data_IF_728367221336
#
_entry.id   IF_728367221336
#
_cell.length_a   1.000
_cell.length_b   1.000
_cell.length_c   1.000
_cell.angle_alpha   90.00
_cell.angle_beta   90.00
_cell.angle_gamma   90.00
#
_symmetry.space_group_name_H-M   'P 1'
#
loop_
_entity.id
_entity.type
_entity.pdbx_description
1 polymer ?
#
# COMPACT_ATOMS: atom_id res chain seq x y z
N UNK A 1 24.65 9.12 6.50
CA UNK A 1 23.85 8.98 5.71
C UNK A 1 22.11 8.61 5.76
N UNK A 2 21.21 8.44 5.07
CA UNK A 2 20.00 8.10 5.54
C UNK A 2 19.39 7.56 4.26
N UNK A 3 18.63 6.02 4.15
CA UNK A 3 17.94 5.47 3.39
C UNK A 3 16.28 6.19 3.25
N UNK A 4 15.62 6.20 2.12
CA UNK A 4 14.55 6.71 2.27
C UNK A 4 13.56 5.60 1.38
N UNK A 5 12.76 5.30 2.17
CA UNK A 5 11.45 4.60 1.40
C UNK A 5 10.37 5.47 0.93
N UNK A 6 9.61 5.32 0.11
CA UNK A 6 8.51 5.79 -0.66
C UNK A 6 7.78 4.40 -0.77
N UNK A 7 6.64 4.22 0.15
CA UNK A 7 5.70 3.65 0.51
C UNK A 7 4.88 3.99 -0.47
N UNK A 8 3.87 3.19 -1.09
CA UNK A 8 3.28 3.73 -2.20
C UNK A 8 1.84 2.77 -2.48
N UNK A 9 0.46 3.04 -2.06
CA UNK A 9 -0.75 2.30 -2.41
C UNK A 9 -1.17 2.25 -3.77
N UNK A 10 -0.95 0.99 -4.43
CA UNK A 10 -1.97 0.79 -5.80
C UNK A 10 -3.04 1.72 -5.89
N UNK A 11 -2.84 2.14 -7.16
CA UNK A 11 -4.12 2.93 -7.59
C UNK A 11 -5.48 2.02 -7.38
N UNK A 12 -6.70 2.71 -7.56
CA UNK A 12 -7.97 2.22 -7.54
C UNK A 12 -8.37 1.04 -8.64
N UNK A 13 -8.96 -0.03 -7.90
CA UNK A 13 -9.55 -1.18 -8.88
C UNK A 13 -10.68 -0.91 -8.97
N UNK A 14 -11.61 -1.75 -9.65
CA UNK A 14 -13.47 -1.94 -9.71
C UNK A 14 -13.74 -1.85 -8.47
N UNK A 15 -12.81 -3.18 -7.92
CA UNK A 15 -13.16 -3.71 -6.40
C UNK A 15 -12.97 -2.73 -5.13
N UNK A 16 -11.97 -2.17 -5.27
CA UNK A 16 -12.24 -0.78 -4.00
C UNK A 16 -13.63 -0.06 -4.23
N UNK A 17 -13.51 0.72 -5.73
CA UNK A 17 -15.18 1.40 -5.47
C UNK A 17 -16.45 0.45 -4.92
N UNK A 18 -16.35 -0.37 -4.90
CA UNK A 18 -17.60 -1.74 -4.71
C UNK A 18 -16.99 -2.01 -3.32
N UNK A 19 -15.85 -1.47 -2.09
CA UNK A 19 -15.84 -2.24 -1.46
C UNK A 19 -15.93 -3.52 -0.91
N UNK A 20 -14.58 -4.13 -2.11
CA UNK A 20 -15.00 -6.12 -2.22
C UNK A 20 -13.39 -6.18 -1.79
N UNK A 21 -13.73 -7.09 -0.92
CA UNK A 21 -12.14 -7.70 -0.33
C UNK A 21 -11.47 -7.93 -1.64
N UNK A 22 -10.04 -7.86 -2.27
CA UNK A 22 -9.30 -7.98 -3.13
C UNK A 22 -8.15 -9.12 -2.36
N UNK A 23 -8.08 -9.18 -1.85
CA UNK A 23 -6.80 -9.80 -1.21
C UNK A 23 -5.57 -10.28 -2.18
N UNK A 24 -5.61 -11.53 -2.36
CA UNK A 24 -4.72 -12.70 -3.93
C UNK A 24 -5.34 -12.42 -5.25
N UNK A 25 -6.83 -12.42 -5.01
CA UNK A 25 -7.35 -12.23 -6.52
C UNK A 25 -6.48 -10.97 -7.08
N UNK A 26 -6.32 -11.19 -8.08
CA UNK A 26 -5.57 -10.53 -8.94
C UNK A 26 -6.12 -9.41 -9.98
N UNK A 27 -6.78 -8.02 -9.32
CA UNK A 27 -7.62 -7.62 -10.63
C UNK A 27 -6.88 -6.30 -10.31
N UNK A 28 -7.44 -5.74 -11.73
CA UNK A 28 -6.18 -4.88 -12.39
C UNK A 28 -6.50 -3.71 -12.22
N UNK A 29 -5.94 -2.43 -12.23
CA UNK A 29 -6.60 -0.83 -11.90
C UNK A 29 -7.83 -0.78 -12.83
N UNK A 30 -8.21 -0.07 -11.96
CA UNK A 30 -9.89 0.82 -12.61
C UNK A 30 -9.62 1.76 -13.63
N UNK A 31 -10.05 2.89 -15.00
CA UNK A 31 -9.86 3.29 -15.34
C UNK A 31 -9.20 4.60 -14.84
N UNK A 32 -10.32 5.23 -13.32
CA UNK A 32 -9.54 5.53 -12.37
C UNK A 32 -8.22 5.83 -11.74
N UNK A 33 -7.86 4.43 -11.62
CA UNK A 33 -6.61 4.23 -11.09
C UNK A 33 -5.86 4.53 -12.09
N UNK A 34 -6.04 3.76 -13.34
CA UNK A 34 -4.97 4.62 -14.39
C UNK A 34 -4.33 5.92 -14.70
N UNK A 35 -5.78 6.93 -14.32
CA UNK A 35 -5.45 8.34 -14.03
C UNK A 35 -4.71 8.83 -12.90
N UNK A 36 -4.84 8.05 -11.76
CA UNK A 36 -4.15 8.12 -10.84
C UNK A 36 -2.64 7.57 -10.75
N UNK A 37 -2.64 6.65 -11.39
CA UNK A 37 -1.44 6.32 -11.37
C UNK A 37 -0.31 7.29 -12.40
N UNK A 38 -1.14 7.42 -13.27
CA UNK A 38 -0.66 8.32 -14.46
C UNK A 38 -0.11 9.76 -14.09
N UNK A 39 -0.71 10.43 -12.95
CA UNK A 39 -0.92 11.95 -12.11
C UNK A 39 0.70 11.16 -11.60
N UNK A 40 0.85 9.89 -10.43
CA UNK A 40 1.82 9.86 -9.96
C UNK A 40 3.08 9.48 -10.33
N UNK A 41 2.80 8.82 -11.95
CA UNK A 41 4.01 9.14 -12.83
C UNK A 41 4.57 10.45 -12.81
N UNK A 42 3.83 11.65 -13.44
CA UNK A 42 4.34 12.23 -13.21
C UNK A 42 4.71 13.84 -12.50
N UNK A 43 4.55 13.36 -10.89
CA UNK A 43 5.09 13.52 -10.23
C UNK A 43 6.74 13.29 -9.96
N UNK A 44 6.90 11.73 -9.82
CA UNK A 44 8.21 11.38 -10.21
C UNK A 44 8.72 12.40 -11.32
N UNK A 45 8.46 12.69 -12.58
CA UNK A 45 9.22 12.84 -13.62
C UNK A 45 9.29 14.20 -13.29
N UNK A 46 8.40 15.31 -12.81
CA UNK A 46 8.68 16.59 -12.64
C UNK A 46 9.21 17.25 -11.44
N UNK A 47 9.51 15.64 -10.57
CA UNK A 47 10.02 16.43 -9.08
C UNK A 47 11.85 16.05 -9.02
N UNK A 48 12.46 16.40 -8.36
CA UNK A 48 13.48 16.40 -7.60
C UNK A 48 14.09 15.14 -6.81
N UNK A 49 12.98 14.55 -6.38
CA UNK A 49 12.90 13.19 -5.83
C UNK A 49 13.24 12.17 -7.08
N UNK A 50 14.76 11.74 -6.23
CA UNK A 50 15.35 10.60 -6.56
C UNK A 50 14.45 8.67 -6.07
N UNK A 51 15.07 8.28 -7.29
CA UNK A 51 14.77 6.70 -6.81
C UNK A 51 15.91 6.37 -7.52
N UNK A 52 16.77 5.23 -6.37
CA UNK A 52 17.55 4.17 -6.59
C UNK A 52 17.04 2.94 -7.16
N UNK A 53 15.65 2.62 -6.59
CA UNK A 53 15.12 1.17 -7.06
C UNK A 53 13.70 1.48 -6.74
N UNK A 54 12.75 0.41 -7.57
CA UNK A 54 11.30 0.42 -7.35
C UNK A 54 10.92 -1.25 -7.07
N UNK A 55 10.41 -1.42 -6.14
CA UNK A 55 10.20 -2.92 -6.04
C UNK A 55 8.33 -2.06 -5.23
N UNK A 56 8.02 -3.77 -6.00
CA UNK A 56 6.42 -3.85 -5.94
C UNK A 56 6.00 -5.45 -5.39
N UNK A 57 4.79 -5.63 -4.88
CA UNK A 57 4.12 -6.76 -4.96
C UNK A 57 3.51 -7.23 -6.27
N UNK A 58 3.49 -8.63 -6.31
CA UNK A 58 3.40 -9.32 -7.59
C UNK A 58 2.22 -9.26 -8.37
N UNK A 59 1.11 -8.72 -7.38
CA UNK A 59 -0.09 -8.21 -8.18
C UNK A 59 -0.35 -6.92 -9.03
N UNK A 60 -0.87 -7.62 -10.35
CA UNK A 60 -0.84 -6.30 -11.36
C UNK A 60 -1.30 -5.00 -11.06
N UNK A 61 -2.40 -5.26 -10.32
CA UNK A 61 -2.36 -3.35 -9.83
C UNK A 61 -1.50 -2.58 -8.91
N UNK A 62 -0.16 -3.30 -8.77
CA UNK A 62 0.64 -2.91 -7.55
C UNK A 62 2.05 -2.89 -8.97
N UNK A 63 2.12 -3.76 -9.65
CA UNK A 63 2.86 -3.62 -11.15
C UNK A 63 2.78 -2.60 -11.99
N UNK A 64 1.32 -2.53 -12.01
CA UNK A 64 0.90 -1.25 -13.59
C UNK A 64 1.19 0.06 -12.49
N UNK A 65 0.89 0.25 -11.38
CA UNK A 65 0.95 1.27 -10.65
C UNK A 65 2.30 1.42 -10.39
N UNK A 66 3.46 0.54 -10.16
CA UNK A 66 5.08 0.43 -10.17
C UNK A 66 5.65 1.46 -11.41
N UNK A 67 4.88 0.73 -12.79
CA UNK A 67 5.65 0.99 -13.59
C UNK A 67 5.63 2.52 -14.10
N UNK A 68 4.59 2.98 -13.68
CA UNK A 68 4.44 4.58 -14.18
C UNK A 68 5.40 5.63 -13.25
N UNK A 69 6.24 4.68 -12.19
CA UNK A 69 6.83 5.47 -10.96
C UNK A 69 8.50 5.32 -11.49
N UNK A 70 8.50 4.09 -12.23
CA UNK A 70 9.85 3.42 -12.83
C UNK A 70 10.17 3.71 -14.02
N UNK A 71 9.42 3.75 -15.06
CA UNK A 71 9.23 4.62 -16.41
C UNK A 71 9.99 6.28 -15.98
N UNK A 72 8.89 6.61 -15.20
CA UNK A 72 9.64 8.30 -15.14
C UNK A 72 11.05 8.24 -14.84
N UNK A 73 11.50 7.40 -14.30
CA UNK A 73 12.78 7.45 -13.26
C UNK A 73 14.27 6.45 -14.44
N UNK A 74 13.39 5.81 -15.52
CA UNK A 74 14.75 4.68 -16.46
C UNK A 74 15.01 3.39 -15.48
N UNK A 75 14.05 2.88 -14.27
CA UNK A 75 14.33 2.18 -13.47
C UNK A 75 13.41 0.66 -14.11
N UNK A 76 14.47 -0.43 -13.49
CA UNK A 76 13.23 -1.43 -13.46
C UNK A 76 12.15 -1.48 -12.80
N UNK A 77 10.97 -2.35 -12.71
CA UNK A 77 9.98 -2.80 -11.68
C UNK A 77 11.01 -4.52 -11.10
N UNK A 78 10.80 -4.59 -10.07
CA UNK A 78 11.32 -5.85 -9.15
C UNK A 78 9.83 -6.24 -8.39
N UNK A 79 9.29 -7.03 -8.62
CA UNK A 79 8.44 -7.71 -7.60
C UNK A 79 8.67 -8.25 -6.84
N UNK A 80 8.14 -8.08 -5.45
CA UNK A 80 9.04 -8.85 -3.91
C UNK A 80 7.37 -9.49 -3.39
N UNK A 81 7.45 -10.68 -2.93
CA UNK A 81 6.13 -11.58 -2.38
C UNK A 81 6.13 -11.14 -1.04
N UNK A 82 6.84 -10.25 -0.24
CA UNK A 82 7.01 -9.48 1.11
C UNK A 82 5.86 -8.28 1.14
N UNK A 83 5.59 -7.82 -0.16
CA UNK A 83 4.92 -6.98 -0.04
C UNK A 83 3.36 -7.29 -1.22
N UNK A 84 2.58 -8.54 -1.28
CA UNK A 84 1.61 -8.65 -1.53
C UNK A 84 0.96 -8.64 -0.34
N UNK A 85 -0.76 -8.40 -0.88
CA UNK A 85 -1.58 -8.13 0.02
C UNK A 85 -1.98 -9.23 0.97
N UNK A 86 -2.91 -8.81 1.84
CA UNK A 86 -3.70 -10.08 2.92
C UNK A 86 -3.65 -10.95 2.09
N UNK A 87 -3.95 -12.11 2.16
CA UNK A 87 -4.40 -13.21 1.80
C UNK A 87 -5.44 -13.19 2.52
N UNK A 88 -6.52 -12.98 2.02
CA UNK A 88 -8.32 -13.29 2.98
C UNK A 88 -8.83 -14.70 2.45
N UNK A 89 -8.26 -15.40 1.99
CA UNK A 89 -8.94 -16.62 1.40
C UNK A 89 -10.16 -16.59 0.64
N UNK A 90 -11.21 -17.03 1.46
CA UNK A 90 -12.78 -17.69 0.97
C UNK A 90 -13.50 -16.23 1.22
N UNK A 91 -12.51 -15.33 1.89
CA UNK A 91 -13.44 -13.71 1.70
C UNK A 91 -13.37 -12.84 0.68
N UNK A 92 -12.18 -13.08 0.10
CA UNK A 92 -12.24 -12.30 -1.32
C UNK A 92 -13.10 -12.42 -2.08
N UNK A 93 -13.46 -11.24 -2.52
CA UNK A 93 -14.95 -11.11 -3.65
C UNK A 93 -16.18 -10.61 -2.95
N UNK A 94 -16.44 -10.81 -1.79
CA UNK A 94 -17.29 -10.05 -0.75
C UNK A 94 -17.16 -8.77 -0.56
N UNK A 95 -18.31 -7.82 -0.39
CA UNK A 95 -18.30 -6.96 0.69
C UNK A 95 -18.18 -7.01 2.07
N UNK A 96 -17.97 -6.03 2.61
CA UNK A 96 -18.25 -6.50 4.29
C UNK A 96 -19.40 -6.58 4.65
N UNK A 97 -20.43 -6.13 3.89
CA UNK A 97 -22.01 -6.45 4.46
C UNK A 97 -22.18 -7.92 3.68
N UNK A 98 -21.69 -8.70 3.10
CA UNK A 98 -22.20 -9.67 2.33
C UNK A 98 -21.22 -10.65 3.81
N UNK A 99 -19.84 -9.81 4.09
CA UNK A 99 -19.12 -10.72 4.76
C UNK A 99 -20.14 -11.39 6.28
N UNK A 100 -20.65 -9.96 7.20
CA UNK A 100 -21.41 -10.24 7.85
C UNK A 100 -22.75 -10.85 7.72
N UNK A 101 -23.27 -10.93 6.94
CA UNK A 101 -24.31 -11.25 6.49
C UNK A 101 -24.18 -13.12 6.38
N UNK A 102 -23.00 -13.84 5.50
CA UNK A 102 -22.93 -14.83 5.71
C UNK A 102 -21.81 -15.34 6.49
N UNK A 103 -20.36 -14.88 7.34
CA UNK A 103 -20.09 -15.44 8.53
C UNK A 103 -20.75 -14.94 10.03
N UNK A 104 -21.47 -14.04 9.94
CA UNK A 104 -21.58 -13.62 10.61
C UNK A 104 -20.90 -13.43 12.52
N UNK A 105 -21.06 -13.56 13.19
CA UNK A 105 -19.74 -13.47 14.30
C UNK A 105 -18.49 -13.59 14.23
N UNK A 106 -18.06 -14.50 13.57
CA UNK A 106 -16.72 -14.87 13.05
C UNK A 106 -16.02 -13.62 12.25
N UNK A 107 -17.29 -13.05 11.20
CA UNK A 107 -16.35 -11.95 10.68
C UNK A 107 -16.40 -10.87 11.32
N UNK A 108 -17.67 -10.45 12.53
CA UNK A 108 -17.56 -9.47 13.04
C UNK A 108 -16.57 -8.82 14.06
N UNK A 109 -16.03 -10.12 14.85
CA UNK A 109 -15.07 -10.16 15.53
C UNK A 109 -13.90 -9.82 15.27
N UNK A 110 -13.33 -10.33 14.07
CA UNK A 110 -12.43 -9.84 13.34
C UNK A 110 -12.36 -8.42 13.03
N UNK A 111 -13.62 -7.79 12.30
CA UNK A 111 -13.64 -6.79 11.67
C UNK A 111 -13.48 -5.49 12.75
N UNK A 112 -13.91 -5.94 14.05
CA UNK A 112 -13.73 -5.21 15.47
C UNK A 112 -12.58 -5.51 15.77
N UNK A 113 -11.66 -6.79 16.06
CA UNK A 113 -10.84 -6.96 16.96
C UNK A 113 -9.72 -7.65 15.77
N UNK A 114 -9.15 -6.86 14.31
CA UNK A 114 -8.60 -7.75 13.60
C UNK A 114 -7.43 -8.20 14.12
N UNK A 115 -6.43 -7.76 15.08
CA UNK A 115 -5.30 -8.37 15.80
C UNK A 115 -5.51 -9.44 16.42
N UNK A 116 -7.01 -9.49 17.28
CA UNK A 116 -7.32 -10.56 18.30
C UNK A 116 -7.44 -12.33 17.64
N UNK A 117 -8.63 -11.92 16.32
CA UNK A 117 -9.56 -12.96 15.89
C UNK A 117 -8.90 -13.13 14.10
N UNK A 118 -8.60 -14.64 14.04
CA UNK A 118 -8.15 -15.25 12.91
C UNK A 118 -8.93 -14.68 11.73
N UNK A 119 -8.74 -15.03 10.61
CA UNK A 119 -9.17 -15.17 9.09
C UNK A 119 -8.41 -15.86 8.08
N UNK A 120 -9.43 -16.26 7.23
CA UNK A 120 -9.47 -17.52 6.16
C UNK A 120 -8.08 -16.61 5.29
N UNK A 121 -7.14 -17.92 4.75
CA UNK A 121 -6.06 -17.34 4.32
C UNK A 121 -4.82 -17.47 4.70
N UNK A 122 -4.13 -16.23 5.33
CA UNK A 122 -3.34 -15.92 5.91
C UNK A 122 -2.79 -16.09 7.46
N UNK A 123 -4.35 -16.23 7.95
CA UNK A 123 -4.42 -16.52 9.14
C UNK A 123 -4.71 -15.67 10.36
N UNK A 124 -3.51 -14.68 10.50
CA UNK A 124 -3.12 -13.76 11.05
C UNK A 124 -2.24 -12.34 10.78
N UNK A 125 -2.53 -10.95 11.80
CA UNK A 125 -1.86 -10.47 11.31
C UNK A 125 -0.65 -9.97 11.68
N UNK A 126 0.09 -11.05 12.13
CA UNK A 126 1.10 -11.32 12.74
C UNK A 126 2.18 -11.59 11.89
N UNK A 127 1.28 -12.72 11.13
CA UNK A 127 2.16 -13.01 9.62
C UNK A 127 2.10 -12.29 8.78
N UNK A 128 1.06 -11.61 8.56
CA UNK A 128 1.72 -10.00 7.80
C UNK A 128 2.61 -9.24 7.95
N UNK A 129 3.05 -9.13 9.47
CA UNK A 129 3.50 -8.31 10.12
C UNK A 129 4.98 -8.95 9.77
N UNK A 130 5.60 -9.96 9.78
CA UNK A 130 6.67 -10.91 10.04
C UNK A 130 7.24 -10.77 8.64
N UNK A 131 6.24 -11.05 7.69
CA UNK A 131 6.71 -11.15 6.27
C UNK A 131 7.31 -9.59 5.87
N UNK A 132 6.23 -8.55 5.78
CA UNK A 132 6.52 -7.62 5.40
C UNK A 132 8.15 -6.87 5.82
N UNK A 133 8.01 -7.06 7.33
CA UNK A 133 8.88 -6.36 8.01
C UNK A 133 10.23 -6.89 7.42
N UNK A 134 10.02 -8.12 7.29
CA UNK A 134 11.38 -9.13 7.00
C UNK A 134 12.32 -8.25 5.46
N UNK A 135 10.28 -8.14 4.53
CA UNK A 135 11.60 -7.93 3.38
C UNK A 135 11.25 -6.42 3.51
N UNK A 136 11.31 -5.20 4.47
CA UNK A 136 11.59 -4.19 4.09
C UNK A 136 12.75 -4.17 4.64
N UNK A 137 13.22 -5.05 5.65
CA UNK A 137 14.94 -4.74 6.70
C UNK A 137 15.88 -5.40 5.60
N UNK A 138 15.48 -6.45 4.33
CA UNK A 138 16.33 -6.92 3.34
C UNK A 138 16.61 -5.68 2.32
N UNK A 139 15.41 -5.12 2.18
CA UNK A 139 15.17 -3.91 1.34
C UNK A 139 16.46 -2.68 1.85
N UNK A 140 16.40 -2.29 2.97
CA UNK A 140 17.15 -1.85 4.04
C UNK A 140 18.79 -1.86 3.80
N UNK A 141 18.80 -3.13 4.15
CA UNK A 141 20.50 -3.62 4.25
C UNK A 141 21.12 -3.05 2.39
N UNK A 142 20.19 -3.67 1.84
CA UNK A 142 20.69 -3.80 0.41
C UNK A 142 20.64 -2.44 -0.33
N UNK A 143 20.06 -1.72 0.29
CA UNK A 143 19.94 -0.54 -0.40
C UNK A 143 20.84 1.16 0.65
N UNK A 144 20.91 0.77 1.40
CA UNK A 144 21.85 1.77 2.95
C UNK A 144 22.11 3.08 1.75
N UNK A 145 21.54 4.03 2.81
CA UNK A 145 21.96 5.57 2.02
C UNK A 145 21.03 5.85 0.20
N UNK A 146 20.00 5.04 0.06
CA UNK A 146 19.38 5.17 -1.68
C UNK A 146 18.20 5.66 -0.78
N UNK A 147 17.70 5.91 -2.53
CA UNK A 147 15.41 6.13 -1.99
C UNK A 147 15.23 4.38 -2.91
N UNK A 148 14.48 4.28 -2.27
CA UNK A 148 13.46 3.40 -2.79
C UNK A 148 12.30 3.10 -2.61
N UNK A 149 11.43 2.88 -3.67
CA UNK A 149 9.78 2.97 -3.67
C UNK A 149 9.81 1.26 -3.84
N UNK A 150 8.50 1.62 -2.73
CA UNK A 150 7.88 -0.02 -2.29
C UNK A 150 6.34 0.37 -2.68
N UNK A 151 6.17 -0.19 -4.24
CA UNK A 151 4.10 -0.38 -4.54
C UNK A 151 3.35 -1.65 -3.66
N UNK A 152 2.57 -1.10 -3.01
CA UNK A 152 2.15 -2.42 -1.97
C UNK A 152 0.55 -2.01 -2.11
N UNK A 153 -0.07 -2.60 -0.82
CA UNK A 153 -1.41 -2.54 -0.55
C UNK A 153 -1.78 -2.11 0.75
N UNK A 154 -2.96 -1.37 0.79
CA UNK A 154 -3.34 -0.64 2.16
C UNK A 154 -3.31 -1.31 3.57
N UNK A 155 -3.66 -2.77 3.36
CA UNK A 155 -3.50 -3.99 4.72
C UNK A 155 -2.32 -4.49 4.85
N UNK A 156 -1.41 -4.17 4.13
CA UNK A 156 -0.19 -4.50 4.35
C UNK A 156 0.79 -3.27 4.98
N UNK A 157 0.74 -2.02 3.91
CA UNK A 157 1.29 -0.96 4.62
C UNK A 157 1.05 -0.41 5.72
N UNK A 158 -0.21 -0.83 6.27
CA UNK A 158 -0.89 0.02 7.33
C UNK A 158 0.01 -0.84 8.51
N UNK A 159 0.18 -2.19 8.22
CA UNK A 159 0.90 -3.08 9.04
C UNK A 159 2.36 -2.99 9.27
N UNK A 160 2.83 -2.44 7.96
CA UNK A 160 4.26 -2.27 7.90
C UNK A 160 4.88 -1.28 8.74
N UNK A 161 3.61 0.02 8.42
CA UNK A 161 4.60 1.05 8.87
C UNK A 161 4.01 1.39 10.45
N UNK A 162 3.01 0.57 10.93
CA UNK A 162 2.92 0.31 12.30
C UNK A 162 3.92 -0.05 13.58
N UNK A 163 4.50 -1.31 12.73
CA UNK A 163 5.38 -2.09 13.18
C UNK A 163 6.54 -1.61 12.71
N UNK A 164 6.97 -0.58 11.99
CA UNK A 164 8.22 0.01 11.72
C UNK A 164 8.55 1.56 12.88
N UNK A 165 7.47 1.96 13.15
CA UNK A 165 7.06 3.20 13.89
C UNK A 165 6.84 2.50 15.57
N UNK A 166 7.09 1.24 15.56
CA UNK A 166 6.52 0.70 16.89
C UNK A 166 4.98 1.28 17.36
N UNK A 167 4.23 1.44 16.56
CA UNK A 167 3.01 2.03 16.88
C UNK A 167 1.55 0.40 17.61
N UNK A 168 0.82 0.72 18.10
CA UNK A 168 -0.95 0.20 17.83
C UNK A 168 -1.42 -0.33 17.48
N UNK A 169 -2.35 -1.46 17.74
CA UNK A 169 -3.21 -1.65 16.87
C UNK A 169 -4.19 -0.37 16.16
N UNK A 170 -4.27 0.63 17.11
CA UNK A 170 -4.83 1.85 16.79
C UNK A 170 -4.46 2.69 15.82
N UNK A 171 -3.47 2.34 15.75
CA UNK A 171 -3.18 2.68 14.43
C UNK A 171 -3.41 2.57 12.79
N UNK A 172 -3.46 0.69 12.87
CA UNK A 172 -4.00 0.18 11.71
C UNK A 172 -5.86 0.16 11.58
N UNK A 173 -6.38 0.78 12.77
CA UNK A 173 -7.66 0.82 13.19
C UNK A 173 -7.89 2.17 12.54
N UNK A 174 -7.59 3.29 13.08
CA UNK A 174 -7.96 4.39 12.60
C UNK A 174 -7.10 5.55 11.35
N UNK A 175 -5.85 4.85 10.47
CA UNK A 175 -5.36 5.28 9.70
C UNK A 175 -5.83 4.52 8.30
N UNK A 176 -6.15 5.15 7.22
CA UNK A 176 -6.90 4.85 5.79
C UNK A 176 -5.60 5.22 5.00
N UNK A 177 -5.42 4.59 3.99
CA UNK A 177 -4.02 4.85 3.18
C UNK A 177 -4.58 4.64 1.62
N UNK A 178 -5.23 5.68 0.89
CA UNK A 178 -5.51 5.69 -0.25
C UNK A 178 -5.02 5.47 -1.43
N UNK A 179 -5.91 5.02 -2.61
CA UNK A 179 -4.79 4.98 -3.64
C UNK A 179 -3.88 5.66 -3.98
N UNK A 180 -2.75 5.41 -4.69
CA UNK A 180 -1.86 6.37 -5.27
C UNK A 180 -0.66 7.15 -4.15
N UNK A 181 -1.57 6.98 -2.74
CA UNK A 181 -0.87 7.79 -1.68
C UNK A 181 0.35 7.37 -1.47
N UNK A 182 1.13 8.16 -0.91
CA UNK A 182 2.52 8.45 -0.58
C UNK A 182 3.29 8.52 0.64
N UNK A 183 3.58 7.30 1.22
CA UNK A 183 4.28 7.74 2.85
C UNK A 183 5.87 7.56 2.62
N UNK A 184 6.00 8.46 3.22
CA UNK A 184 7.60 8.54 3.37
C UNK A 184 8.07 8.12 5.07
N UNK A 185 9.10 7.16 4.79
CA UNK A 185 9.66 6.89 5.89
C UNK A 185 11.42 6.94 5.34
N UNK A 186 11.96 7.88 6.66
CA UNK A 186 13.62 8.10 6.29
C UNK A 186 14.15 6.66 7.43
N UNK A 187 15.23 6.09 7.27
CA UNK A 187 16.18 5.33 8.13
C UNK A 187 17.47 5.95 8.02
N UNK A 188 18.05 6.21 9.56
CA UNK A 188 19.56 6.61 9.43
C UNK A 188 20.47 5.46 9.90
N UNK A 189 21.33 5.86 10.07
CA UNK A 189 22.69 4.73 9.79
C UNK A 189 22.96 3.79 10.99
N UNK A 190 21.96 5.00 11.91
CA UNK A 190 22.00 4.25 13.62
C UNK A 190 20.52 3.51 13.73
N UNK A 191 19.88 2.91 12.57
CA UNK A 191 18.64 2.17 12.53
C UNK A 191 17.74 3.43 13.32
N UNK A 192 17.27 4.48 13.14
CA UNK A 192 16.68 5.29 13.48
C UNK A 192 15.48 5.39 12.91
N UNK A 193 13.84 5.25 12.94
CA UNK A 193 13.21 5.49 11.92
C UNK A 193 12.65 6.89 12.14
N UNK A 194 11.85 7.65 10.69
CA UNK A 194 11.35 8.49 11.01
C UNK A 194 10.14 8.44 9.89
N UNK A 195 9.00 9.31 10.71
CA UNK A 195 8.00 9.08 9.89
C UNK A 195 7.86 10.50 9.31
N UNK A 196 8.23 10.70 8.06
CA UNK A 196 8.42 12.24 6.83
C UNK A 196 7.33 12.67 6.77
N UNK A 197 6.21 11.52 6.13
CA UNK A 197 5.03 11.93 5.56
C UNK A 197 4.25 11.09 5.38
N UNK A 198 2.70 10.98 6.03
CA UNK A 198 1.52 10.04 5.66
C UNK A 198 1.05 10.75 4.74
N UNK A 199 0.40 9.64 4.18
CA UNK A 199 -0.69 9.71 3.27
C UNK A 199 -0.84 10.97 2.19
N UNK A 200 0.20 11.48 1.30
CA UNK A 200 0.91 12.39 0.49
C UNK A 200 0.00 12.22 -0.52
N UNK A 201 -0.71 12.80 -1.01
CA UNK A 201 -2.26 13.10 -2.09
C UNK A 201 -1.94 14.25 -3.54
N UNK A 202 -0.91 15.27 -3.23
CA UNK A 202 -0.79 16.32 -4.06
C UNK A 202 -0.43 15.88 -5.44
N UNK A 203 0.01 15.32 -5.61
CA UNK A 203 -0.35 14.56 -7.38
C UNK A 203 -1.50 14.33 -7.98
N UNK A 204 -2.70 14.26 -7.19
CA UNK A 204 -3.96 14.23 -7.20
C UNK A 204 -4.68 15.31 -7.71
N UNK A 205 -4.54 16.67 -6.88
CA UNK A 205 -4.90 17.75 -6.61
C UNK A 205 -5.03 18.11 -8.58
N UNK A 206 -3.95 18.09 -9.28
CA UNK A 206 -4.22 18.47 -10.45
C UNK A 206 -4.84 17.45 -11.50
N UNK A 207 -5.74 15.92 -11.28
CA UNK A 207 -6.46 15.26 -11.42
C UNK A 207 -7.90 15.91 -11.35
N UNK A 208 -8.39 16.74 -10.02
CA UNK A 208 -9.49 17.70 -10.10
C UNK A 208 -9.79 18.22 -10.82
N UNK A 209 -8.58 19.02 -10.91
CA UNK A 209 -8.31 20.08 -11.92
C UNK A 209 -9.13 19.73 -13.50
N UNK A 210 -8.47 18.74 -13.50
CA UNK A 210 -8.92 18.21 -14.67
C UNK A 210 -10.19 16.96 -15.44
N UNK A 211 -11.11 17.13 -13.99
CA UNK A 211 -11.93 16.27 -14.01
C UNK A 211 -13.03 16.96 -13.93
N UNK A 212 -13.12 18.76 -13.17
CA UNK A 212 -13.76 19.10 -12.50
C UNK A 212 -14.41 19.02 -11.18
N UNK A 213 -14.68 20.01 -10.44
CA UNK A 213 -14.68 19.30 -9.16
C UNK A 213 -15.65 18.30 -8.68
N UNK A 214 -15.22 16.97 -8.31
CA UNK A 214 -15.87 15.76 -7.78
C UNK A 214 -15.21 16.20 -6.44
N UNK A 215 -16.66 16.45 -5.59
CA UNK A 215 -16.63 16.34 -3.86
C UNK A 215 -16.46 15.25 -3.20
N UNK A 216 -15.07 14.98 -2.51
CA UNK A 216 -14.82 13.43 -1.69
C UNK A 216 -15.70 13.29 -0.97
N UNK A 217 -15.97 12.12 -1.10
CA UNK A 217 -17.19 11.69 -0.01
C UNK A 217 -16.52 10.47 0.69
N UNK A 218 -16.36 11.05 1.99
CA UNK A 218 -15.69 10.27 2.87
C UNK A 218 -16.56 9.17 3.41
#
# INVERSE_FOLDING_TARGET
MRTRFYLVRHGETEWNQKGIYQGWTDIPLSKEGELQTKCLGKRFENTALKLDAVYCSPLQRAIQTAKAMADAKGLPVITDVHFKEINFGEWEGYTVKQLSEKYGKNYTDFYEHPFTYPFPGEGNFQSVMERSTKGFYELLEKHKGQNVAIVSHGGVLRVLIMALMDMDETFYRKTWLSNTYITIIDVSESGKKVLFTLNDFAHLETMEQMQGEKTWQM
#
